data_IF_937347809994
#
_entry.id   IF_937347809994
#
_cell.length_a   1.000
_cell.length_b   1.000
_cell.length_c   1.000
_cell.angle_alpha   90.00
_cell.angle_beta   90.00
_cell.angle_gamma   90.00
#
_symmetry.space_group_name_H-M   'P 1'
#
loop_
_entity.id
_entity.type
_entity.pdbx_description
1 polymer ?
#
# COMPACT_ATOMS: atom_id res chain seq x y z
N UNK A 1 -34.29 -0.06 30.57
CA UNK A 1 -33.78 0.80 29.94
C UNK A 1 -33.65 0.97 28.80
N UNK A 2 -34.42 1.55 28.16
CA UNK A 2 -33.63 1.85 26.97
C UNK A 2 -33.31 3.46 26.30
N UNK A 3 -32.39 3.78 26.60
CA UNK A 3 -31.53 4.95 26.74
C UNK A 3 -31.74 5.78 25.54
N UNK A 4 -32.83 5.35 24.42
CA UNK A 4 -33.29 6.79 23.93
C UNK A 4 -31.71 7.14 22.88
N UNK A 5 -30.69 6.70 22.30
CA UNK A 5 -29.82 7.38 21.81
C UNK A 5 -30.33 6.60 20.29
N UNK A 6 -30.63 7.09 19.85
CA UNK A 6 -30.76 6.31 18.09
C UNK A 6 -28.92 6.51 17.49
N UNK A 7 -29.05 4.96 18.17
CA UNK A 7 -27.70 4.65 18.16
C UNK A 7 -26.29 4.73 17.04
N UNK A 8 -25.87 6.09 16.84
CA UNK A 8 -25.27 6.53 15.82
C UNK A 8 -24.24 5.71 15.64
N UNK A 9 -24.67 4.64 13.95
CA UNK A 9 -23.23 4.08 13.45
C UNK A 9 -21.82 5.05 13.77
N UNK A 10 -21.00 4.17 14.54
CA UNK A 10 -19.36 4.89 14.23
C UNK A 10 -18.57 4.39 13.38
N UNK A 11 -18.01 5.01 12.49
CA UNK A 11 -17.18 4.33 11.82
C UNK A 11 -15.73 3.86 12.56
N UNK A 12 -15.56 2.94 12.41
CA UNK A 12 -14.08 2.52 13.06
C UNK A 12 -13.21 2.59 12.91
N UNK A 13 -12.86 2.95 11.43
CA UNK A 13 -11.50 3.07 10.37
C UNK A 13 -11.85 3.25 9.50
N UNK A 14 -10.72 3.67 8.83
CA UNK A 14 -10.66 3.82 6.93
C UNK A 14 -10.37 3.63 6.21
N UNK A 15 -10.84 3.05 4.89
CA UNK A 15 -9.55 2.74 3.57
C UNK A 15 -9.68 4.45 3.04
N UNK A 16 -8.60 4.39 2.37
CA UNK A 16 -8.16 5.46 1.13
C UNK A 16 -9.59 5.23 -0.18
N UNK A 17 -9.76 6.19 -0.90
CA UNK A 17 -10.73 6.33 -1.56
C UNK A 17 -10.67 5.14 -3.07
N UNK A 18 -9.23 4.85 -3.30
CA UNK A 18 -8.94 3.85 -4.85
C UNK A 18 -8.99 2.26 -3.59
N UNK A 19 -8.73 2.44 -2.56
CA UNK A 19 -9.06 1.08 -1.84
C UNK A 19 -10.36 -0.03 -1.31
N UNK A 20 -10.40 -0.67 -1.99
CA UNK A 20 -11.67 -1.58 -1.80
C UNK A 20 -11.23 -2.47 -0.49
N UNK A 21 -12.08 -3.07 0.05
CA UNK A 21 -11.99 -3.83 1.43
C UNK A 21 -13.12 -3.52 2.19
N UNK A 22 -12.47 -4.36 3.75
CA UNK A 22 -13.40 -4.45 4.94
C UNK A 22 -13.73 -3.34 5.26
N UNK A 23 -14.52 -3.01 5.68
CA UNK A 23 -15.03 -2.00 6.51
C UNK A 23 -15.85 -1.77 8.14
N UNK A 24 -15.02 -1.86 8.79
CA UNK A 24 -15.76 -1.68 10.72
C UNK A 24 -16.51 -0.81 11.09
N UNK A 25 -17.61 -0.89 11.13
CA UNK A 25 -18.96 0.45 11.74
C UNK A 25 -19.24 -0.32 13.18
N UNK A 26 -19.77 0.55 14.50
CA UNK A 26 -19.69 0.09 15.17
C UNK A 26 -21.73 0.70 15.48
N UNK A 27 -22.60 0.26 16.33
CA UNK A 27 -23.69 0.67 16.99
C UNK A 27 -23.34 0.77 18.69
N UNK A 28 -22.52 -0.01 19.25
CA UNK A 28 -22.47 0.48 20.49
C UNK A 28 -21.26 0.88 21.31
N UNK A 29 -21.55 2.33 21.81
CA UNK A 29 -20.66 3.01 22.37
C UNK A 29 -19.19 2.32 23.18
N UNK A 30 -19.74 1.72 23.79
CA UNK A 30 -18.81 0.18 24.55
C UNK A 30 -17.85 -0.72 23.64
N UNK A 31 -18.22 -0.90 22.91
CA UNK A 31 -17.31 -1.64 21.73
C UNK A 31 -16.73 -0.77 20.50
N UNK A 32 -17.42 0.60 20.19
CA UNK A 32 -16.37 1.51 19.83
C UNK A 32 -15.01 2.13 20.84
N UNK A 33 -15.37 2.21 21.40
CA UNK A 33 -14.22 2.71 22.53
C UNK A 33 -13.26 1.35 22.43
N UNK A 34 -13.41 0.22 22.65
CA UNK A 34 -12.17 -0.82 22.68
C UNK A 34 -11.87 -1.02 21.36
N UNK A 35 -12.99 -1.10 20.21
CA UNK A 35 -12.22 -1.33 19.41
C UNK A 35 -11.03 -0.29 18.75
N UNK A 36 -11.05 1.16 19.51
CA UNK A 36 -10.30 2.51 19.25
C UNK A 36 -9.13 1.65 20.03
N UNK A 37 -8.85 1.21 21.45
CA UNK A 37 -8.38 0.95 22.26
C UNK A 37 -7.17 -0.46 21.28
N UNK A 38 -8.37 -1.52 20.63
CA UNK A 38 -7.17 -2.14 19.97
C UNK A 38 -6.25 -1.52 18.71
N UNK A 39 -7.26 -0.51 17.94
CA UNK A 39 -6.60 -0.52 16.56
C UNK A 39 -5.78 0.76 17.43
N UNK A 40 -5.23 1.56 18.19
CA UNK A 40 -4.28 2.07 19.10
C UNK A 40 -3.24 1.26 19.54
N UNK A 41 -3.67 0.37 20.10
CA UNK A 41 -2.61 -1.16 20.54
C UNK A 41 -2.00 -1.38 19.56
N UNK A 42 -2.57 -2.27 18.06
CA UNK A 42 -2.09 -2.21 17.17
C UNK A 42 -2.57 -4.28 17.28
N UNK A 43 -3.41 -4.42 17.89
CA UNK A 43 -3.98 -5.46 18.59
C UNK A 43 -4.76 -6.25 17.33
N UNK A 44 -5.35 -5.23 16.10
CA UNK A 44 -5.79 -5.88 15.05
C UNK A 44 -4.72 -5.97 13.77
N UNK A 45 -5.06 -7.60 13.27
CA UNK A 45 -4.68 -7.42 12.23
C UNK A 45 -5.47 -7.22 11.08
N UNK A 46 -4.85 -6.79 9.85
CA UNK A 46 -5.21 -6.24 9.08
C UNK A 46 -3.66 -6.89 7.74
N UNK A 47 -5.17 -7.48 6.59
CA UNK A 47 -4.13 -8.20 5.42
C UNK A 47 -5.14 -7.52 4.07
N UNK A 48 -4.04 -6.85 3.16
CA UNK A 48 -4.19 -6.15 2.13
C UNK A 48 -3.89 -6.71 0.84
N UNK A 49 -4.35 -7.36 -0.30
CA UNK A 49 -3.86 -7.42 -1.56
C UNK A 49 -3.79 -6.32 -2.51
N UNK A 50 -2.39 -6.56 -3.13
CA UNK A 50 -2.56 -5.57 -4.07
C UNK A 50 -1.78 -6.41 -5.31
N UNK A 51 -2.35 -6.31 -6.69
CA UNK A 51 -1.66 -5.79 -8.15
C UNK A 51 -0.95 -4.93 -8.33
N UNK A 52 0.42 -5.54 -8.45
CA UNK A 52 1.69 -4.44 -8.39
C UNK A 52 1.82 -4.84 -10.09
N UNK A 53 2.36 -3.66 -10.69
CA UNK A 53 3.33 -3.58 -12.07
C UNK A 53 4.46 -3.80 -11.97
N UNK A 54 5.20 -5.04 -12.56
CA UNK A 54 6.70 -5.34 -12.53
C UNK A 54 6.68 -6.42 -11.58
N UNK A 55 7.77 -7.40 -11.62
CA UNK A 55 7.76 -8.00 -10.63
C UNK A 55 9.47 -7.79 -10.80
N UNK A 56 9.65 -7.92 -8.61
CA UNK A 56 11.20 -7.33 -8.13
C UNK A 56 11.87 -8.25 -8.94
N UNK A 57 13.29 -8.44 -9.55
CA UNK A 57 14.14 -9.47 -9.57
C UNK A 57 15.08 -9.22 -9.24
N UNK A 58 15.70 -7.79 -7.88
CA UNK A 58 16.79 -7.81 -7.27
C UNK A 58 16.46 -7.21 -5.48
N UNK A 59 17.22 -7.90 -4.75
CA UNK A 59 16.66 -7.33 -3.86
C UNK A 59 17.77 -5.83 -3.09
N UNK A 60 17.48 -5.01 -3.87
CA UNK A 60 17.75 -3.93 -3.97
C UNK A 60 16.65 -3.17 -3.51
N UNK A 61 16.57 -2.25 -2.42
CA UNK A 61 15.60 -1.56 -1.59
C UNK A 61 14.88 -0.18 -2.36
N UNK A 62 16.65 0.44 -3.10
CA UNK A 62 16.66 1.85 -3.07
C UNK A 62 17.12 2.44 -2.05
N UNK A 63 17.21 3.73 -1.98
CA UNK A 63 17.57 4.36 -0.75
C UNK A 63 16.96 5.02 0.25
N UNK A 64 15.51 4.95 0.23
CA UNK A 64 14.62 5.36 1.40
C UNK A 64 13.95 4.09 2.08
N UNK A 65 14.00 2.84 1.60
CA UNK A 65 13.51 1.86 1.77
C UNK A 65 14.66 0.69 2.42
N UNK A 66 14.35 -0.16 3.06
CA UNK A 66 15.40 -1.26 3.74
C UNK A 66 14.56 -2.62 3.51
N UNK A 67 15.03 -3.93 3.19
CA UNK A 67 14.61 -4.69 3.09
C UNK A 67 15.70 -5.75 4.19
N UNK A 68 14.94 -6.34 4.97
CA UNK A 68 15.61 -6.51 6.64
C UNK A 68 15.55 -7.88 6.14
N UNK A 69 14.55 -8.67 6.14
CA UNK A 69 14.55 -10.29 6.05
C UNK A 69 13.84 -10.40 4.40
N UNK A 70 14.54 -12.24 4.32
CA UNK A 70 13.48 -12.70 3.40
C UNK A 70 13.92 -12.20 1.83
N UNK A 71 12.90 -12.22 0.70
CA UNK A 71 12.45 -12.05 -0.63
C UNK A 71 11.69 -11.92 -1.33
N UNK A 72 11.24 -11.54 -2.40
CA UNK A 72 10.11 -11.21 -3.28
C UNK A 72 10.60 -11.42 -4.47
N UNK A 73 11.50 -12.24 -5.29
CA UNK A 73 11.64 -12.85 -6.56
C UNK A 73 10.90 -13.41 -6.90
N UNK A 74 10.29 -14.45 -6.43
CA UNK A 74 9.13 -15.73 -6.66
C UNK A 74 8.14 -15.78 -5.75
N UNK A 75 7.08 -16.17 -6.52
CA UNK A 75 5.97 -16.49 -5.51
C UNK A 75 6.43 -17.30 -4.36
N UNK A 76 5.73 -17.24 -3.22
CA UNK A 76 5.59 -18.62 -1.88
C UNK A 76 6.88 -17.13 -1.14
N UNK A 77 7.74 -16.50 -1.76
CA UNK A 77 8.64 -15.51 -1.19
C UNK A 77 7.83 -14.51 -0.10
N UNK A 78 8.71 -14.06 1.23
CA UNK A 78 7.95 -12.87 2.21
C UNK A 78 9.05 -12.13 2.28
N UNK A 79 8.97 -10.73 2.62
CA UNK A 79 10.09 -10.00 2.78
C UNK A 79 9.27 -8.61 3.72
N UNK A 80 9.86 -8.28 4.85
CA UNK A 80 9.64 -7.09 5.76
C UNK A 80 10.84 -6.21 5.20
N UNK A 81 9.60 -4.80 4.63
CA UNK A 81 10.06 -3.73 3.92
C UNK A 81 9.37 -2.60 5.10
N UNK A 82 11.08 -2.20 5.08
CA UNK A 82 10.48 -0.31 6.23
C UNK A 82 10.92 0.69 5.54
N UNK A 83 10.11 1.46 5.42
CA UNK A 83 10.46 2.46 4.83
C UNK A 83 9.58 4.00 5.67
N UNK A 84 10.38 5.38 5.38
CA UNK A 84 9.76 6.33 6.01
C UNK A 84 8.84 7.16 5.00
N UNK A 85 7.86 7.27 5.51
CA UNK A 85 6.56 8.08 4.62
C UNK A 85 6.59 9.06 4.85
N UNK A 86 6.69 10.07 4.44
CA UNK A 86 6.05 11.53 4.56
C UNK A 86 4.84 11.68 3.40
N UNK A 87 3.96 13.58 3.90
CA UNK A 87 3.02 13.72 2.21
C UNK A 87 3.56 14.31 1.35
N UNK A 88 3.48 14.03 0.24
CA UNK A 88 3.96 14.94 -0.99
C UNK A 88 3.46 16.05 -0.77
N UNK A 89 4.47 16.93 -1.33
CA UNK A 89 4.14 18.73 -1.07
C UNK A 89 3.03 19.01 -1.77
N UNK A 90 2.90 18.66 -2.57
CA UNK A 90 2.55 19.46 -3.75
C UNK A 90 1.18 18.31 -4.55
N UNK A 91 1.23 17.22 -4.20
CA UNK A 91 0.11 16.12 -5.08
C UNK A 91 -0.86 15.71 -3.33
N UNK A 92 -1.80 16.31 -3.62
CA UNK A 92 -2.82 16.08 -2.69
C UNK A 92 -2.66 14.94 -1.39
N UNK A 93 -3.24 13.84 -2.05
CA UNK A 93 -3.24 12.98 -0.45
C UNK A 93 -2.41 11.90 -0.73
N UNK A 94 -1.18 11.85 -1.78
CA UNK A 94 -0.28 11.66 -2.19
C UNK A 94 1.17 11.13 -1.01
N UNK A 95 1.23 9.94 -1.00
CA UNK A 95 2.50 9.92 -0.23
C UNK A 95 3.95 9.87 -0.95
N UNK A 96 5.09 10.25 -0.32
CA UNK A 96 6.35 10.05 -0.51
C UNK A 96 7.28 9.10 0.46
N UNK A 97 7.87 8.91 -0.27
CA UNK A 97 9.75 8.64 0.73
C UNK A 97 10.02 9.21 1.07
N UNK A 98 10.23 9.75 2.72
CA UNK A 98 11.13 10.85 3.15
C UNK A 98 11.98 10.58 4.29
N UNK A 99 13.35 10.61 4.75
CA UNK A 99 14.00 10.77 5.77
C UNK A 99 13.16 11.27 6.90
N UNK A 100 12.59 11.98 7.25
CA UNK A 100 11.73 12.82 7.82
C UNK A 100 10.48 12.34 8.10
N UNK A 101 10.04 11.10 7.35
CA UNK A 101 8.80 11.11 7.17
C UNK A 101 8.57 9.51 8.54
N UNK A 102 7.21 9.54 8.68
CA UNK A 102 7.10 8.51 9.84
C UNK A 102 6.98 7.08 9.35
N UNK A 103 7.58 5.76 10.48
CA UNK A 103 8.45 4.89 9.83
C UNK A 103 7.04 3.98 10.00
N UNK A 104 6.97 3.04 8.68
CA UNK A 104 6.24 2.13 8.35
C UNK A 104 7.11 0.83 8.15
N UNK A 105 6.69 -0.39 8.67
CA UNK A 105 7.18 -1.84 8.87
C UNK A 105 5.64 -2.07 8.51
N UNK A 106 6.09 -3.03 7.27
CA UNK A 106 4.96 -4.29 6.33
C UNK A 106 5.84 -5.45 5.88
N UNK A 107 5.08 -6.60 6.43
CA UNK A 107 5.30 -7.34 5.40
C UNK A 107 4.73 -7.95 4.54
N UNK A 108 5.46 -8.43 3.21
CA UNK A 108 4.96 -8.30 2.09
C UNK A 108 5.23 -10.06 1.81
N UNK A 109 4.25 -10.24 1.27
CA UNK A 109 4.26 -11.72 0.60
C UNK A 109 4.29 -11.47 -0.94
N UNK A 110 4.75 -12.83 -1.79
CA UNK A 110 4.47 -12.43 -3.25
C UNK A 110 4.06 -13.63 -3.64
N UNK A 111 2.17 -13.70 -3.70
CA UNK A 111 1.71 -14.33 -3.97
C UNK A 111 1.63 -15.07 -5.58
N UNK A 112 1.92 -14.32 -6.33
CA UNK A 112 1.64 -14.76 -7.62
C UNK A 112 2.69 -13.32 -8.74
N UNK A 113 3.54 -14.31 -9.80
CA UNK A 113 3.62 -13.45 -10.80
C UNK A 113 3.55 -13.52 -12.26
N UNK A 114 3.58 -12.70 -13.16
CA UNK A 114 4.26 -13.09 -14.46
C UNK A 114 4.70 -12.28 -14.96
N UNK A 115 5.77 -12.41 -15.99
CA UNK A 115 6.46 -11.55 -16.68
C UNK A 115 5.85 -10.98 -18.15
N UNK A 116 5.02 -12.02 -18.55
CA UNK A 116 3.75 -11.83 -19.32
C UNK A 116 2.49 -11.06 -18.52
N UNK A 117 1.96 -9.94 -19.46
CA UNK A 117 0.75 -8.86 -19.21
C UNK A 117 0.70 -8.60 -19.74
N UNK A 118 -0.55 -8.89 -20.57
CA UNK A 118 -1.74 -8.22 -21.68
C UNK A 118 -2.53 -7.19 -21.13
N UNK A 119 -2.38 -5.82 -21.66
CA UNK A 119 -3.49 -4.86 -20.92
C UNK A 119 -4.35 -5.04 -21.66
N UNK A 120 -5.86 -4.81 -21.66
CA UNK A 120 -6.79 -4.83 -22.41
C UNK A 120 -7.54 -3.32 -22.71
N UNK A 121 -6.72 -2.26 -22.24
CA UNK A 121 -7.20 -0.99 -22.33
C UNK A 121 -6.86 -0.50 -24.08
N UNK A 122 -6.99 1.25 -24.03
CA UNK A 122 -7.09 2.01 -24.64
C UNK A 122 -5.07 2.06 -25.00
N UNK A 123 -4.75 1.90 -26.42
CA UNK A 123 -3.41 2.27 -26.57
C UNK A 123 -2.86 4.00 -26.20
N UNK A 124 -1.74 4.16 -24.72
CA UNK A 124 -1.18 5.22 -24.39
C UNK A 124 -1.36 5.39 -22.74
N UNK A 125 -2.47 3.84 -22.51
CA UNK A 125 -2.54 4.32 -21.03
C UNK A 125 -1.86 3.32 -20.42
N UNK A 126 -0.73 2.08 -21.14
CA UNK A 126 -0.31 1.71 -20.33
C UNK A 126 1.47 1.44 -20.38
N UNK A 127 1.81 2.47 -20.55
CA UNK A 127 3.47 2.52 -19.88
C UNK A 127 3.65 3.10 -18.86
N UNK A 128 4.17 2.08 -18.24
CA UNK A 128 4.40 2.34 -16.86
C UNK A 128 6.21 2.54 -17.01
N UNK A 129 6.65 3.99 -17.26
CA UNK A 129 7.96 4.05 -16.92
C UNK A 129 8.43 4.62 -15.70
N UNK A 130 9.19 3.29 -14.89
CA UNK A 130 10.31 3.74 -13.97
C UNK A 130 11.65 4.18 -14.29
N UNK A 131 12.02 5.73 -13.94
CA UNK A 131 13.37 6.31 -14.01
C UNK A 131 13.15 6.37 -15.41
N UNK A 132 12.96 5.74 -16.34
CA UNK A 132 12.54 5.53 -18.05
C UNK A 132 12.84 4.21 -17.88
N UNK A 133 12.75 3.36 -17.89
CA UNK A 133 12.88 1.65 -17.75
C UNK A 133 11.35 1.18 -17.82
N UNK A 134 10.91 0.50 -18.75
CA UNK A 134 9.74 -0.65 -19.19
C UNK A 134 9.85 -1.54 -17.59
N UNK A 135 8.60 -1.31 -16.83
CA UNK A 135 8.33 -2.07 -16.26
C UNK A 135 7.85 -3.22 -17.10
N UNK A 136 8.31 -4.61 -16.73
CA UNK A 136 8.04 -5.85 -16.87
C UNK A 136 7.61 -6.72 -16.24
N UNK A 137 6.00 -7.54 -16.74
CA UNK A 137 5.40 -8.16 -15.98
C UNK A 137 4.43 -7.60 -14.69
N UNK A 138 3.86 -8.17 -14.11
CA UNK A 138 2.63 -8.00 -12.84
C UNK A 138 2.93 -9.00 -11.88
N UNK A 139 3.04 -8.68 -10.41
CA UNK A 139 3.11 -9.53 -9.27
C UNK A 139 1.66 -8.84 -8.71
N UNK A 140 1.11 -10.05 -7.69
CA UNK A 140 0.49 -10.23 -6.69
C UNK A 140 1.00 -10.14 -5.53
N UNK A 141 0.48 -9.24 -4.60
CA UNK A 141 1.25 -8.99 -3.15
C UNK A 141 0.38 -9.59 -2.28
N UNK A 142 0.45 -9.46 -1.21
CA UNK A 142 -0.39 -9.48 -0.10
C UNK A 142 0.73 -8.77 1.36
N UNK A 143 0.29 -8.14 1.88
CA UNK A 143 0.47 -6.73 2.80
C UNK A 143 0.11 -6.69 4.14
N UNK A 144 0.77 -6.43 5.14
CA UNK A 144 0.17 -7.21 6.30
C UNK A 144 1.15 -5.78 7.03
N UNK A 145 0.40 -4.40 7.44
CA UNK A 145 1.33 -3.50 8.04
C UNK A 145 1.43 -4.25 9.69
N UNK A 146 2.71 -3.92 10.06
CA UNK A 146 2.95 -3.98 11.92
C UNK A 146 3.69 -2.74 12.09
N UNK A 147 2.94 -1.88 11.58
CA UNK A 147 2.54 -0.19 12.17
C UNK A 147 1.72 0.85 12.08
N UNK A 148 1.37 1.88 13.13
CA UNK A 148 0.45 2.09 12.77
C UNK A 148 0.35 3.06 11.54
N UNK A 149 1.50 3.48 10.98
CA UNK A 149 1.54 3.82 9.39
C UNK A 149 1.61 2.64 8.76
N UNK A 150 -0.10 2.60 7.77
CA UNK A 150 0.24 2.01 6.42
C UNK A 150 1.29 2.06 5.70
N UNK A 151 1.89 1.78 5.35
CA UNK A 151 2.58 1.95 4.12
C UNK A 151 1.03 1.87 3.02
N UNK A 152 0.75 2.54 2.76
CA UNK A 152 -0.64 2.45 1.66
C UNK A 152 -0.31 1.31 0.70
N UNK A 153 -1.36 0.91 0.41
CA UNK A 153 -1.21 -0.20 -1.10
C UNK A 153 -0.98 0.57 -1.93
N UNK A 154 -1.12 1.64 -2.20
CA UNK A 154 -0.58 2.70 -3.45
C UNK A 154 1.00 2.58 -3.43
N UNK A 155 1.39 2.69 -2.01
CA UNK A 155 3.10 3.27 -1.48
C UNK A 155 3.57 1.65 -1.60
N UNK A 156 2.87 0.85 -1.72
CA UNK A 156 3.26 -0.73 -1.92
C UNK A 156 3.15 -1.27 -3.38
N UNK A 157 2.47 -0.75 -3.98
CA UNK A 157 1.88 -0.71 -5.62
C UNK A 157 3.45 0.36 -5.95
N UNK A 158 3.60 1.15 -5.51
CA UNK A 158 4.89 2.11 -5.54
C UNK A 158 5.92 1.71 -5.40
N UNK A 159 6.09 0.04 -4.42
CA UNK A 159 7.57 -0.50 -3.65
C UNK A 159 7.56 -1.48 -4.85
N UNK A 160 6.60 -1.95 -5.38
CA UNK A 160 7.03 -2.59 -6.78
C UNK A 160 7.57 -1.46 -7.72
N UNK A 161 7.83 -0.70 -7.86
CA UNK A 161 8.37 0.50 -8.19
C UNK A 161 9.03 1.72 -7.60
N UNK A 162 9.83 0.81 -6.50
CA UNK A 162 10.85 1.61 -5.20
C UNK A 162 12.21 2.21 -6.20
N UNK A 163 12.40 2.11 -7.35
CA UNK A 163 14.06 2.53 -7.74
C UNK A 163 14.37 3.73 -7.80
N UNK A 164 12.81 5.15 -7.94
CA UNK A 164 13.08 6.35 -7.58
C UNK A 164 11.70 6.88 -7.21
N UNK A 165 11.66 8.01 -7.17
CA UNK A 165 11.03 9.20 -6.94
C UNK A 165 10.49 10.51 -7.69
N UNK A 166 9.70 9.68 -9.03
CA UNK A 166 8.86 9.88 -9.49
C UNK A 166 7.50 10.12 -9.20
N UNK A 167 6.94 11.41 -9.39
CA UNK A 167 5.28 11.21 -9.52
C UNK A 167 4.89 10.92 -10.64
N UNK A 168 4.23 9.93 -10.61
CA UNK A 168 3.37 9.17 -11.39
C UNK A 168 2.22 10.26 -12.24
N UNK A 169 2.90 10.72 -13.67
CA UNK A 169 2.00 11.31 -14.71
C UNK A 169 1.49 9.85 -15.35
N UNK A 170 0.00 9.81 -15.85
CA UNK A 170 -0.68 9.42 -16.89
C UNK A 170 0.33 10.51 -18.09
N UNK A 171 0.97 9.54 -19.21
CA UNK A 171 1.26 10.82 -19.94
C UNK A 171 0.34 11.35 -20.64
N UNK A 172 0.46 13.14 -20.51
CA UNK A 172 0.29 13.87 -21.03
C UNK A 172 1.13 13.66 -22.36
N UNK A 173 0.94 13.39 -23.31
CA UNK A 173 1.66 13.77 -24.67
C UNK A 173 0.84 15.28 -25.24
N UNK A 174 1.85 16.35 -25.26
CA UNK A 174 1.54 17.50 -25.96
C UNK A 174 1.39 17.32 -26.99
N UNK A 175 0.68 17.78 -27.93
CA UNK A 175 1.40 18.54 -29.17
C UNK A 175 1.82 19.72 -29.55
#
# INVERSE_FOLDING_TARGET
MDDGSNGATQVLHRLDMDTSGVMLFSKDSKVTAEMHRMFRARDIHKQYVAICMGVPRTADPGRFCEYIEGGLTQPGQQMVVRASIDRHPTVGPAARLHPSGKHANTIVDMLDCSDEVTWQGEEGEAWFLENGHSMQGACVLQCQPLTGVLLDICTIASLSSLFCAGTWKAGQHGM
#
